data_IF_322817387736
#
_entry.id   IF_322817387736
#
_cell.length_a   1.000
_cell.length_b   1.000
_cell.length_c   1.000
_cell.angle_alpha   90.00
_cell.angle_beta   90.00
_cell.angle_gamma   90.00
#
_symmetry.space_group_name_H-M   'P 1'
#
loop_
_entity.id
_entity.type
_entity.pdbx_description
1 polymer ?
#
# COMPACT_ATOMS: atom_id res chain seq x y z
N UNK A 1 -1.20 27.79 3.43
CA UNK A 1 -1.50 26.65 4.00
C UNK A 1 -2.88 26.26 4.23
N UNK A 2 -3.50 26.67 2.91
CA UNK A 2 -4.91 25.88 2.91
C UNK A 2 -5.13 24.98 1.41
N UNK A 3 -4.37 24.77 0.43
CA UNK A 3 -3.99 22.89 -0.06
C UNK A 3 -3.95 22.03 0.55
N UNK A 4 -3.51 22.08 2.10
CA UNK A 4 -4.29 20.62 2.86
C UNK A 4 -5.16 20.50 3.51
N UNK A 5 -6.66 21.93 2.89
CA UNK A 5 -7.92 21.56 3.50
C UNK A 5 -8.60 20.23 2.80
N UNK A 6 -8.30 19.23 3.86
CA UNK A 6 -9.42 18.10 3.32
C UNK A 6 -9.02 17.09 2.34
N UNK A 7 -8.40 16.42 2.19
CA UNK A 7 -8.70 15.30 1.68
C UNK A 7 -9.40 14.71 2.84
N UNK A 8 -10.95 14.30 1.93
CA UNK A 8 -11.48 13.91 2.89
C UNK A 8 -11.05 11.83 2.84
N UNK A 9 -10.35 11.44 4.20
CA UNK A 9 -10.15 10.39 4.43
C UNK A 9 -11.29 9.55 4.61
N UNK A 10 -11.47 8.82 3.61
CA UNK A 10 -12.79 8.18 3.68
C UNK A 10 -12.43 7.07 4.85
N UNK A 11 -13.09 7.40 6.41
CA UNK A 11 -12.47 6.94 7.40
C UNK A 11 -13.86 5.22 7.52
N UNK A 12 -14.65 4.92 6.47
CA UNK A 12 -15.15 3.98 6.63
C UNK A 12 -13.93 2.46 6.33
N UNK A 13 -13.05 2.53 5.27
CA UNK A 13 -12.40 1.98 5.29
C UNK A 13 -11.48 1.08 6.39
N UNK A 14 -11.07 2.55 6.70
CA UNK A 14 -10.08 2.21 7.80
C UNK A 14 -10.79 1.61 9.07
N UNK A 15 -12.13 2.27 9.80
CA UNK A 15 -12.72 1.34 10.40
C UNK A 15 -12.95 -0.16 10.41
N UNK A 16 -13.02 -0.27 9.22
CA UNK A 16 -13.13 -1.96 8.99
C UNK A 16 -11.80 -2.41 9.06
N UNK A 17 -11.18 -1.89 8.49
CA UNK A 17 -9.35 -2.33 8.87
C UNK A 17 -9.13 -2.83 10.10
N UNK A 18 -9.80 -1.59 11.15
CA UNK A 18 -9.49 -1.51 12.51
C UNK A 18 -10.52 -2.94 13.64
N UNK A 19 -11.71 -2.88 12.88
CA UNK A 19 -12.65 -4.13 13.09
C UNK A 19 -11.93 -5.18 12.36
N UNK A 20 -11.36 -5.63 11.14
CA UNK A 20 -10.77 -6.70 10.73
C UNK A 20 -9.30 -7.13 11.86
N UNK A 21 -8.55 -6.19 12.33
CA UNK A 21 -7.04 -5.89 13.11
C UNK A 21 -7.74 -6.59 14.60
N UNK A 22 -8.88 -5.93 15.05
CA UNK A 22 -9.24 -6.48 16.44
C UNK A 22 -9.93 -8.07 16.73
N UNK A 23 -10.65 -7.93 15.11
CA UNK A 23 -11.03 -10.04 15.37
C UNK A 23 -9.43 -10.92 15.19
N UNK A 24 -8.58 -10.96 14.26
CA UNK A 24 -7.80 -11.21 13.69
C UNK A 24 -6.73 -11.68 15.00
N UNK A 25 -6.20 -10.66 15.73
CA UNK A 25 -5.04 -9.97 16.63
C UNK A 25 -3.83 -9.55 15.35
N UNK A 26 -3.07 -8.33 16.00
CA UNK A 26 -2.40 -7.82 14.95
C UNK A 26 -2.63 -6.47 13.99
N UNK A 27 -2.20 -6.07 13.52
CA UNK A 27 -2.75 -4.50 12.60
C UNK A 27 -1.94 -4.69 11.33
N UNK A 28 -2.06 -5.26 10.73
CA UNK A 28 -1.59 -6.04 9.51
C UNK A 28 -2.43 -5.08 8.51
N UNK A 29 -4.10 -5.77 9.15
CA UNK A 29 -4.70 -4.97 8.03
C UNK A 29 -4.82 -3.40 7.82
N UNK A 30 -4.93 -2.99 9.39
CA UNK A 30 -4.70 -1.38 9.54
C UNK A 30 -3.29 -0.91 8.72
N UNK A 31 -2.20 -1.52 8.91
CA UNK A 31 -0.68 -1.17 8.14
C UNK A 31 -1.06 -1.26 6.70
N UNK A 32 -1.86 -2.42 6.47
CA UNK A 32 -1.94 -2.69 4.79
C UNK A 32 -2.93 -1.11 3.81
N UNK A 33 -3.69 -1.01 4.54
CA UNK A 33 -4.72 0.14 4.14
C UNK A 33 -4.17 1.10 4.37
N UNK A 34 -3.43 1.80 5.58
CA UNK A 34 -2.36 3.33 5.64
C UNK A 34 -1.22 3.04 4.58
N UNK A 35 -0.68 1.59 3.93
CA UNK A 35 0.18 1.81 3.49
C UNK A 35 -0.34 2.05 1.80
N UNK A 36 -1.58 1.45 1.27
CA UNK A 36 -2.51 1.51 0.17
C UNK A 36 -2.62 3.03 -0.21
N UNK A 37 -3.70 3.91 1.30
CA UNK A 37 -3.65 5.13 1.11
C UNK A 37 -2.18 6.39 1.14
N UNK A 38 -1.11 5.74 1.67
CA UNK A 38 0.49 6.64 1.16
C UNK A 38 0.29 6.53 0.00
N UNK A 39 0.20 5.41 -1.03
CA UNK A 39 0.86 5.16 -1.97
C UNK A 39 -0.02 6.09 -3.03
N UNK A 40 -1.03 6.10 -2.88
CA UNK A 40 -2.23 6.83 -3.52
C UNK A 40 -1.82 8.60 -3.41
N UNK A 41 -1.78 8.47 -2.39
CA UNK A 41 -0.87 10.36 -2.14
C UNK A 41 0.05 10.08 -3.25
N UNK A 42 1.42 9.42 -2.62
CA UNK A 42 2.59 9.65 -3.69
C UNK A 42 2.03 9.77 -5.13
N UNK A 43 1.08 8.82 -5.42
CA UNK A 43 0.94 8.97 -7.22
C UNK A 43 0.34 10.13 -7.53
N UNK A 44 -0.44 10.64 -6.58
CA UNK A 44 -1.43 12.06 -6.54
C UNK A 44 0.05 12.92 -7.22
N UNK A 45 0.69 13.10 -6.06
CA UNK A 45 1.86 14.23 -5.80
C UNK A 45 2.35 14.54 -6.58
N UNK A 46 3.09 13.01 -7.31
CA UNK A 46 4.50 12.62 -8.70
C UNK A 46 3.28 13.53 -10.00
N UNK A 47 2.28 13.15 -10.05
CA UNK A 47 1.77 13.65 -11.30
C UNK A 47 0.91 14.90 -10.80
N UNK A 48 0.66 15.43 -9.89
CA UNK A 48 0.71 17.16 -9.83
C UNK A 48 1.80 17.86 -10.31
N UNK A 49 3.06 17.14 -9.86
CA UNK A 49 4.30 18.37 -9.80
C UNK A 49 5.48 17.15 -10.05
N UNK A 50 5.25 16.95 -11.53
CA UNK A 50 6.49 16.34 -12.41
C UNK A 50 7.48 16.56 -12.64
N UNK A 51 7.72 17.79 -12.70
CA UNK A 51 9.27 18.58 -12.50
C UNK A 51 10.28 19.11 -10.97
N UNK A 52 9.39 18.05 -9.77
CA UNK A 52 9.64 18.02 -8.62
C UNK A 52 10.59 17.04 -8.06
N UNK A 53 10.88 16.73 -6.72
CA UNK A 53 11.48 15.80 -6.00
C UNK A 53 10.39 14.54 -6.36
N UNK A 54 9.16 14.36 -5.94
CA UNK A 54 7.49 13.70 -6.24
C UNK A 54 7.79 12.66 -6.64
N UNK A 55 7.95 12.59 -8.17
CA UNK A 55 8.06 11.68 -9.09
C UNK A 55 9.21 10.83 -8.79
N UNK A 56 10.25 11.30 -8.22
CA UNK A 56 11.38 9.90 -7.99
C UNK A 56 11.46 9.43 -6.73
N UNK A 57 10.61 10.28 -5.54
CA UNK A 57 10.16 9.74 -4.48
C UNK A 57 8.62 8.56 -4.56
N UNK A 58 8.05 9.04 -5.61
CA UNK A 58 6.94 8.10 -5.92
C UNK A 58 7.54 6.75 -6.64
N UNK A 59 8.48 6.39 -7.11
CA UNK A 59 9.42 5.64 -8.41
C UNK A 59 10.11 5.18 -7.19
N UNK A 60 10.52 5.46 -6.28
CA UNK A 60 11.73 4.81 -5.29
C UNK A 60 10.46 3.40 -4.76
N UNK A 61 9.33 4.35 -3.76
CA UNK A 61 8.42 3.59 -3.36
C UNK A 61 7.96 2.41 -4.12
N UNK A 62 7.45 2.16 -5.21
CA UNK A 62 6.98 1.80 -6.08
C UNK A 62 7.98 0.33 -6.52
N UNK A 63 9.09 0.95 -6.88
CA UNK A 63 10.10 -0.34 -6.67
C UNK A 63 10.76 -1.08 -5.19
N UNK A 64 10.63 -0.36 -3.91
CA UNK A 64 10.48 -1.20 -2.96
C UNK A 64 9.76 -2.31 -3.33
N UNK A 65 7.88 -1.77 -3.78
CA UNK A 65 7.01 -2.45 -3.56
C UNK A 65 7.04 -3.74 -4.39
N UNK A 66 7.75 -3.42 -5.72
CA UNK A 66 8.13 -4.43 -6.82
C UNK A 66 9.26 -5.26 -6.07
N UNK A 67 10.14 -5.01 -5.40
CA UNK A 67 10.98 -6.06 -4.85
C UNK A 67 10.20 -6.67 -3.89
N UNK A 68 9.78 -5.90 -3.11
CA UNK A 68 9.07 -6.93 -2.21
C UNK A 68 7.73 -8.17 -2.98
N UNK A 69 7.06 -7.70 -3.45
CA UNK A 69 6.13 -8.82 -4.35
C UNK A 69 7.41 -10.12 -4.86
N UNK A 70 8.23 -9.76 -5.69
CA UNK A 70 8.76 -10.44 -6.29
C UNK A 70 9.61 -11.90 -5.37
N UNK A 71 10.31 -10.62 -4.15
CA UNK A 71 10.05 -11.39 -3.07
C UNK A 71 9.65 -12.66 -2.85
N UNK A 72 7.89 -12.09 -2.52
CA UNK A 72 6.84 -12.75 -1.99
C UNK A 72 6.62 -14.10 -2.65
N UNK A 73 6.51 -13.96 -4.38
CA UNK A 73 6.07 -14.70 -5.17
C UNK A 73 7.73 -15.69 -5.40
N UNK A 74 8.86 -15.03 -5.07
CA UNK A 74 9.85 -16.50 -5.24
C UNK A 74 9.97 -17.23 -4.49
N UNK A 75 9.56 -16.85 -3.17
CA UNK A 75 9.58 -17.39 -1.84
C UNK A 75 8.44 -18.81 -2.25
N UNK A 76 6.95 -17.94 -1.72
CA UNK A 76 5.75 -18.81 -2.51
C UNK A 76 6.15 -20.13 -3.38
N UNK A 77 6.39 -19.51 -4.38
CA UNK A 77 6.22 -20.71 -5.47
C UNK A 77 7.55 -21.83 -5.13
N UNK A 78 8.88 -21.52 -4.20
CA UNK A 78 9.92 -22.28 -4.04
C UNK A 78 9.41 -23.26 -2.86
N UNK A 79 8.25 -22.82 -2.19
CA UNK A 79 7.85 -24.05 -1.00
C UNK A 79 6.54 -24.23 -1.66
N UNK A 80 5.72 -24.12 -2.89
CA UNK A 80 4.68 -24.70 -3.60
C UNK A 80 3.39 -24.51 -3.16
N UNK A 81 3.24 -23.15 -2.62
CA UNK A 81 2.27 -22.46 -2.47
C UNK A 81 1.46 -22.18 -3.69
N UNK A 82 0.06 -22.09 -3.80
CA UNK A 82 -0.55 -22.15 -5.09
C UNK A 82 -0.74 -20.79 -5.57
N UNK A 83 -0.97 -19.71 -6.71
CA UNK A 83 -1.10 -18.70 -7.28
C UNK A 83 -1.86 -17.93 -6.25
N UNK A 84 -3.37 -18.92 -6.12
CA UNK A 84 -4.23 -17.54 -5.23
C UNK A 84 -3.40 -17.56 -3.84
N UNK A 85 -3.07 -18.14 -3.38
CA UNK A 85 -2.32 -17.48 -1.57
C UNK A 85 -1.16 -16.70 -2.35
N UNK A 86 -0.87 -16.85 -2.98
CA UNK A 86 0.24 -15.57 -3.42
C UNK A 86 -0.14 -14.59 -3.43
N UNK A 87 -0.74 -14.46 -4.38
CA UNK A 87 -1.59 -13.13 -5.09
C UNK A 87 -2.43 -12.31 -4.18
N UNK A 88 -2.50 -13.24 -3.13
CA UNK A 88 -3.50 -12.70 -1.55
C UNK A 88 -2.76 -11.96 -0.98
N UNK A 89 -1.45 -12.56 -1.11
CA UNK A 89 -0.40 -11.73 -0.11
C UNK A 89 0.42 -10.43 -0.87
N UNK A 90 -0.20 -10.07 -2.09
CA UNK A 90 0.76 -9.48 -2.54
C UNK A 90 0.24 -8.02 -2.50
N UNK A 91 0.74 -6.66 -2.33
CA UNK A 91 0.22 -5.46 -2.60
C UNK A 91 0.69 -4.71 -3.33
N UNK A 92 -0.51 -4.19 -3.93
CA UNK A 92 -0.93 -3.32 -4.87
C UNK A 92 -0.92 -1.90 -4.72
#
# INVERSE_FOLDING_TARGET
MEVLRRTSMETAELEDALKESHEHGGLDPVVSYLASERRTDLRRMSHLNPLSAFPLIYYLESKVLEVQNLRLLVRGKAVGLSDEVIEAHMAF
#
